data_IF_944946022237
#
_entry.id   IF_944946022237
#
_cell.length_a   1.000
_cell.length_b   1.000
_cell.length_c   1.000
_cell.angle_alpha   90.00
_cell.angle_beta   90.00
_cell.angle_gamma   90.00
#
_symmetry.space_group_name_H-M   'P 1'
#
loop_
_entity.id
_entity.type
_entity.pdbx_description
1 polymer ?
#
# COMPACT_ATOMS: atom_id res chain seq x y z
N UNK A 1 15.05 25.72 25.93
CA UNK A 1 14.28 26.04 24.72
C UNK A 1 14.86 25.51 23.67
N UNK A 2 16.11 24.68 24.57
CA UNK A 2 16.57 23.88 22.89
C UNK A 2 16.30 22.09 22.38
N UNK A 3 15.67 21.87 23.50
CA UNK A 3 15.09 20.22 23.51
C UNK A 3 13.98 20.40 22.41
N UNK A 4 13.13 21.16 22.24
CA UNK A 4 11.94 20.84 21.16
C UNK A 4 12.32 21.18 20.32
N UNK A 5 13.20 22.03 19.67
CA UNK A 5 14.01 22.02 18.36
C UNK A 5 14.41 20.91 17.82
N UNK A 6 15.61 20.28 18.71
CA UNK A 6 16.26 18.52 18.42
C UNK A 6 15.23 18.08 17.88
N UNK A 7 14.21 17.86 18.78
CA UNK A 7 12.77 17.25 18.28
C UNK A 7 12.63 17.00 17.43
N UNK A 8 12.08 18.23 16.89
CA UNK A 8 11.49 18.48 15.42
C UNK A 8 12.16 18.22 14.24
N UNK A 9 13.58 19.00 14.25
CA UNK A 9 14.41 18.80 13.19
C UNK A 9 14.88 16.80 12.85
N UNK A 10 14.89 16.35 14.07
CA UNK A 10 14.98 14.90 13.51
C UNK A 10 13.24 13.92 12.81
N UNK A 11 12.15 14.42 13.62
CA UNK A 11 10.90 13.84 12.74
C UNK A 11 10.93 14.79 11.45
N UNK A 12 11.46 15.80 10.60
CA UNK A 12 11.16 16.10 9.85
C UNK A 12 11.85 15.06 8.94
N UNK A 13 13.53 15.24 9.34
CA UNK A 13 14.84 14.54 8.58
C UNK A 13 13.90 13.00 8.12
N UNK A 14 13.43 11.93 9.50
CA UNK A 14 12.73 10.58 9.46
C UNK A 14 11.45 10.64 8.55
N UNK A 15 10.67 11.84 8.49
CA UNK A 15 9.64 12.06 7.40
C UNK A 15 10.22 12.04 5.91
N UNK A 16 11.34 13.34 5.29
CA UNK A 16 12.02 13.13 4.20
C UNK A 16 12.64 11.78 3.81
N UNK A 17 12.85 11.41 4.88
CA UNK A 17 13.50 10.02 4.16
C UNK A 17 12.55 9.04 4.43
N UNK A 18 11.60 8.87 4.50
CA UNK A 18 10.69 7.90 4.10
C UNK A 18 9.72 8.15 3.22
N UNK A 19 9.79 9.85 2.52
CA UNK A 19 9.03 10.17 1.37
C UNK A 19 9.98 9.73 0.20
N UNK A 20 11.48 9.83 -0.04
CA UNK A 20 12.42 9.70 -0.69
C UNK A 20 12.34 7.53 -0.75
N UNK A 21 11.94 7.12 -0.13
CA UNK A 21 11.97 6.01 0.11
C UNK A 21 10.41 5.46 -0.56
N UNK A 22 9.21 6.08 -0.46
CA UNK A 22 8.23 5.67 -1.03
C UNK A 22 8.35 6.15 -2.61
N UNK A 23 9.00 7.36 -2.90
CA UNK A 23 9.35 7.82 -4.49
C UNK A 23 10.29 6.46 -5.01
N UNK A 24 10.68 6.04 -4.02
CA UNK A 24 12.41 5.05 -4.63
C UNK A 24 11.56 3.79 -5.24
N UNK A 25 10.32 3.21 -4.13
CA UNK A 25 9.52 2.34 -4.31
C UNK A 25 8.70 2.54 -5.51
N UNK A 26 8.07 3.46 -5.69
CA UNK A 26 7.22 4.17 -6.66
C UNK A 26 7.59 4.05 -8.29
N UNK A 27 8.86 4.02 -8.67
CA UNK A 27 9.64 4.04 -9.92
C UNK A 27 9.90 2.59 -9.92
N UNK A 28 9.93 1.26 -9.00
CA UNK A 28 9.80 -0.20 -9.17
C UNK A 28 8.58 -0.23 -9.00
N UNK A 29 7.72 0.01 -8.67
CA UNK A 29 6.44 -0.59 -8.72
C UNK A 29 5.99 0.26 -10.35
N UNK A 30 6.09 1.76 -11.07
CA UNK A 30 6.05 1.48 -12.23
C UNK A 30 6.58 0.56 -13.38
N UNK A 31 7.77 0.67 -13.05
CA UNK A 31 8.14 -0.70 -14.14
C UNK A 31 7.75 -2.14 -14.30
N UNK A 32 6.97 -2.51 -12.87
CA UNK A 32 6.71 -3.86 -12.95
C UNK A 32 5.39 -3.78 -13.49
N UNK A 33 4.48 -2.48 -13.07
CA UNK A 33 3.21 -2.47 -13.73
C UNK A 33 3.10 -2.63 -15.42
N UNK A 34 4.56 -2.35 -15.92
CA UNK A 34 4.12 -2.43 -17.83
C UNK A 34 5.00 -3.78 -17.99
N UNK A 35 5.23 -4.03 -17.33
CA UNK A 35 5.81 -5.60 -17.25
C UNK A 35 4.67 -6.80 -17.04
N UNK A 36 3.63 -6.30 -16.42
CA UNK A 36 2.48 -7.21 -15.91
C UNK A 36 3.03 -7.50 -14.77
N UNK A 37 3.62 -7.27 -13.90
CA UNK A 37 4.34 -7.80 -12.49
C UNK A 37 3.81 -7.50 -11.29
N UNK A 38 2.40 -7.47 -11.50
CA UNK A 38 1.11 -6.93 -10.85
C UNK A 38 1.77 -7.56 -9.38
N UNK A 39 1.74 -8.90 -9.07
CA UNK A 39 2.21 -9.25 -7.51
C UNK A 39 3.23 -8.76 -6.84
N UNK A 40 4.77 -8.62 -7.60
CA UNK A 40 5.31 -8.09 -6.84
C UNK A 40 5.32 -6.53 -7.11
N UNK A 41 4.68 -5.73 -7.94
CA UNK A 41 4.80 -4.56 -7.57
C UNK A 41 3.65 -3.95 -6.22
N UNK A 42 3.12 -4.94 -5.88
CA UNK A 42 1.98 -5.47 -4.63
C UNK A 42 3.00 -5.59 -3.76
N UNK A 43 3.89 -6.35 -3.93
CA UNK A 43 4.74 -6.57 -2.32
C UNK A 43 5.21 -5.88 -2.20
N UNK A 44 6.33 -4.54 -2.94
CA UNK A 44 6.59 -3.54 -2.80
C UNK A 44 6.36 -2.36 -2.16
N UNK A 45 4.88 -2.28 -2.23
CA UNK A 45 3.90 -1.30 -2.29
C UNK A 45 3.47 -1.39 -0.69
N UNK A 46 3.18 -2.73 -0.55
CA UNK A 46 2.84 -3.05 1.08
C UNK A 46 4.15 -3.33 1.88
N UNK A 47 5.06 -3.54 1.34
CA UNK A 47 6.58 -3.48 1.88
C UNK A 47 6.82 -2.06 2.79
N UNK A 48 7.30 -2.82 4.26
CA UNK A 48 7.56 -1.42 4.51
C UNK A 48 6.34 -0.37 4.82
N UNK A 49 5.52 -0.85 4.71
CA UNK A 49 4.16 0.11 5.21
C UNK A 49 4.55 1.03 6.56
N UNK A 50 4.65 2.52 6.28
CA UNK A 50 4.84 2.84 7.79
C UNK A 50 3.81 2.80 8.81
N UNK A 51 3.69 1.58 9.48
CA UNK A 51 1.87 1.76 10.53
C UNK A 51 2.63 2.55 11.47
N UNK A 52 3.69 2.87 11.88
CA UNK A 52 4.05 4.35 13.29
C UNK A 52 3.77 5.38 12.39
N UNK A 53 3.86 5.80 11.01
CA UNK A 53 3.91 7.13 10.58
C UNK A 53 2.68 7.75 11.27
N UNK A 54 3.18 9.30 11.72
CA UNK A 54 1.93 10.12 12.30
C UNK A 54 1.92 11.36 10.57
N UNK A 55 2.64 11.81 10.15
CA UNK A 55 2.93 12.52 9.07
C UNK A 55 1.98 11.62 8.34
N UNK A 56 0.64 12.90 7.66
CA UNK A 56 -0.44 12.84 6.64
C UNK A 56 0.30 12.84 5.13
N UNK A 57 1.60 13.45 5.18
CA UNK A 57 2.40 13.47 3.70
C UNK A 57 2.71 11.72 3.21
N UNK A 58 3.41 11.40 4.29
CA UNK A 58 3.67 10.13 4.12
C UNK A 58 2.71 8.89 3.74
N UNK A 59 1.82 9.00 4.84
CA UNK A 59 0.22 8.46 4.41
C UNK A 59 0.20 8.04 3.03
N UNK A 60 -0.52 10.24 2.80
CA UNK A 60 -0.98 10.28 1.66
C UNK A 60 -0.17 9.48 0.55
N UNK A 61 1.56 9.61 0.42
CA UNK A 61 2.03 9.50 -0.79
C UNK A 61 2.34 7.89 -0.85
N UNK A 62 2.46 6.70 0.56
CA UNK A 62 2.11 5.35 0.57
C UNK A 62 1.00 5.01 0.10
N UNK A 63 -0.54 5.66 0.35
CA UNK A 63 -1.73 5.19 -0.50
C UNK A 63 -2.03 5.22 -1.62
N UNK A 64 -0.72 6.63 -2.44
CA UNK A 64 -1.36 6.68 -3.46
C UNK A 64 -0.58 6.02 -4.76
N UNK A 65 0.93 5.13 -3.54
CA UNK A 65 1.39 3.84 -4.29
C UNK A 65 0.89 2.90 -4.35
N UNK A 66 -0.18 2.72 -3.31
CA UNK A 66 -1.01 1.02 -2.97
C UNK A 66 -2.21 1.74 -4.15
N UNK A 67 -2.57 2.40 -4.08
CA UNK A 67 -3.76 2.62 -4.98
C UNK A 67 -3.93 2.39 -6.70
N UNK A 68 -2.53 2.83 -6.84
CA UNK A 68 -1.97 2.90 -7.84
C UNK A 68 -1.91 1.41 -8.62
N UNK A 69 -1.41 0.65 -7.46
CA UNK A 69 -1.03 -1.11 -8.02
C UNK A 69 -2.32 -1.62 -7.76
N UNK A 70 -3.29 -1.51 -7.06
CA UNK A 70 -4.76 -1.91 -6.97
C UNK A 70 -5.45 -1.55 -7.90
N UNK A 71 -5.27 -0.43 -8.84
CA UNK A 71 -6.38 -0.03 -10.11
C UNK A 71 -5.57 -0.18 -11.13
N UNK A 72 -4.38 -1.09 -10.95
CA UNK A 72 -3.61 -1.40 -12.35
C UNK A 72 -4.11 -2.72 -12.06
N UNK A 73 -4.29 -3.60 -11.31
CA UNK A 73 -4.51 -5.08 -11.37
C UNK A 73 -5.94 -5.18 -11.93
N UNK A 74 -5.80 -6.20 -13.41
CA UNK A 74 -6.65 -6.17 -14.09
C UNK A 74 -7.26 -7.61 -13.70
N UNK A 75 -6.47 -8.74 -13.73
CA UNK A 75 -6.50 -10.04 -13.28
C UNK A 75 -6.06 -10.21 -11.54
N UNK A 76 -7.25 -10.11 -10.71
CA UNK A 76 -7.18 -10.20 -9.21
C UNK A 76 -6.56 -11.35 -9.13
N UNK A 77 -7.04 -12.58 -10.03
CA UNK A 77 -6.82 -13.99 -9.25
C UNK A 77 -4.80 -14.17 -9.24
N UNK A 78 -5.00 -13.96 -10.76
CA UNK A 78 -3.31 -13.65 -10.51
C UNK A 78 -1.94 -12.94 -9.83
N UNK A 79 -2.49 -11.98 -9.05
CA UNK A 79 -2.21 -11.15 -8.11
C UNK A 79 -1.95 -12.27 -6.87
N UNK A 80 -2.95 -12.73 -6.15
CA UNK A 80 -3.15 -13.69 -5.00
C UNK A 80 -2.44 -15.43 -5.70
N UNK A 81 -1.83 -15.25 -6.57
CA UNK A 81 -1.53 -16.68 -6.71
C UNK A 81 0.08 -16.79 -5.96
N UNK A 82 0.73 -15.76 -6.34
CA UNK A 82 2.15 -15.49 -5.73
C UNK A 82 2.42 -14.35 -4.86
N UNK A 83 0.74 -14.17 -3.61
CA UNK A 83 1.24 -13.30 -2.51
C UNK A 83 1.33 -14.16 -1.43
N UNK A 84 1.88 -14.21 -0.60
CA UNK A 84 2.22 -14.65 0.47
C UNK A 84 1.27 -14.06 1.43
N UNK A 85 0.91 -15.09 2.66
CA UNK A 85 0.03 -14.42 3.46
C UNK A 85 0.30 -13.12 4.67
N UNK A 86 1.67 -12.89 4.93
CA UNK A 86 2.07 -11.91 5.67
C UNK A 86 1.44 -10.74 4.96
N UNK A 87 1.35 -10.25 3.76
CA UNK A 87 0.58 -9.19 3.42
C UNK A 87 -0.55 -9.00 3.59
N UNK A 88 -1.53 -10.16 3.41
CA UNK A 88 -2.79 -10.42 3.82
C UNK A 88 -3.67 -9.45 5.13
N UNK A 89 -3.16 -9.54 6.15
CA UNK A 89 -3.93 -8.02 6.93
C UNK A 89 -3.35 -6.84 6.86
N UNK A 90 -2.37 -6.70 5.67
CA UNK A 90 -1.74 -5.38 5.08
C UNK A 90 -2.36 -4.86 4.22
N UNK A 91 -3.04 -5.83 3.08
CA UNK A 91 -3.45 -5.26 1.88
C UNK A 91 -5.45 -5.17 2.46
N UNK A 92 -5.52 -6.06 2.93
CA UNK A 92 -7.05 -5.78 3.66
C UNK A 92 -7.10 -4.11 4.36
N UNK A 93 -6.45 -3.90 5.04
CA UNK A 93 -6.26 -2.73 5.62
C UNK A 93 -6.86 -1.53 4.62
N UNK A 94 -5.37 -1.76 3.54
CA UNK A 94 -5.44 -0.66 2.34
C UNK A 94 -6.85 -0.40 1.77
N UNK A 95 -7.66 -2.05 1.32
CA UNK A 95 -8.62 -2.31 0.66
C UNK A 95 -10.27 -1.35 1.49
N UNK A 96 -10.25 -1.74 3.02
CA UNK A 96 -10.93 -0.69 3.42
C UNK A 96 -10.72 0.72 3.61
N UNK A 97 -9.63 1.10 3.50
CA UNK A 97 -8.88 2.45 3.10
C UNK A 97 -9.63 2.84 1.94
N UNK A 98 -9.59 2.13 0.64
CA UNK A 98 -10.07 2.47 -0.32
C UNK A 98 -11.88 2.57 -0.77
N UNK A 99 -12.13 1.53 0.13
CA UNK A 99 -13.83 1.66 0.21
C UNK A 99 -14.17 3.17 1.09
N UNK A 100 -12.99 3.38 2.08
CA UNK A 100 -14.00 4.32 2.70
C UNK A 100 -13.40 5.88 1.82
N UNK A 101 -13.02 5.87 0.53
CA UNK A 101 -13.07 7.02 -0.26
C UNK A 101 -14.24 7.08 -0.97
N UNK A 102 -15.26 6.25 -0.86
CA UNK A 102 -16.08 6.30 -1.63
C UNK A 102 -16.78 6.69 -2.88
N UNK A 103 -15.13 6.66 -4.15
CA UNK A 103 -14.87 6.97 -5.35
C UNK A 103 -15.45 5.41 -5.93
N UNK A 104 -16.46 5.45 -6.66
CA UNK A 104 -16.83 4.29 -7.62
C UNK A 104 -16.16 3.17 -7.74
N UNK A 105 -15.25 3.51 -8.89
CA UNK A 105 -14.44 2.58 -9.16
C UNK A 105 -13.66 2.24 -8.68
N UNK A 106 -12.52 3.00 -7.39
CA UNK A 106 -11.84 2.81 -6.56
C UNK A 106 -12.90 1.23 -5.16
N UNK A 107 -13.81 1.54 -5.06
CA UNK A 107 -14.87 0.83 -4.06
C UNK A 107 -14.79 -0.96 -4.99
N UNK A 108 -15.56 -0.57 -6.38
CA UNK A 108 -15.45 -1.71 -6.96
C UNK A 108 -14.33 -2.41 -6.92
N UNK A 109 -13.29 -1.63 -7.74
CA UNK A 109 -11.98 -2.73 -7.58
C UNK A 109 -11.72 -3.30 -6.19
N UNK A 110 -11.78 -2.49 -4.91
CA UNK A 110 -11.49 -3.37 -3.41
C UNK A 110 -12.34 -4.36 -3.26
N UNK A 111 -13.90 -4.39 -4.02
CA UNK A 111 -14.71 -5.42 -3.31
C UNK A 111 -14.09 -6.69 -4.11
N UNK A 112 -13.73 -6.37 -5.29
CA UNK A 112 -13.27 -7.61 -6.28
C UNK A 112 -11.85 -8.21 -5.65
N UNK A 113 -10.92 -7.34 -4.97
CA UNK A 113 -9.74 -8.00 -4.05
C UNK A 113 -10.17 -8.47 -3.01
N UNK A 114 -11.19 -7.93 -1.85
CA UNK A 114 -11.49 -8.41 -0.91
C UNK A 114 -12.07 -9.28 -0.79
N UNK A 115 -12.84 -9.96 -2.15
CA UNK A 115 -13.79 -11.29 -2.35
C UNK A 115 -12.49 -12.20 -2.32
N UNK A 116 -11.59 -12.04 -3.53
CA UNK A 116 -10.55 -12.56 -3.71
C UNK A 116 -9.39 -13.15 -2.58
N UNK A 117 -9.26 -12.21 -1.91
CA UNK A 117 -8.09 -12.08 -0.61
C UNK A 117 -9.00 -13.10 0.48
N UNK A 118 -10.15 -13.06 0.59
CA UNK A 118 -11.03 -13.85 1.65
C UNK A 118 -11.29 -15.37 1.47
N UNK A 119 -11.25 -15.42 -0.28
CA UNK A 119 -11.37 -16.56 -0.77
C UNK A 119 -10.20 -17.42 -0.12
N UNK A 120 -8.83 -16.80 -0.27
CA UNK A 120 -7.51 -17.53 -0.11
C UNK A 120 -7.13 -17.72 1.22
N UNK A 121 -7.46 -16.59 2.50
CA UNK A 121 -7.03 -16.58 3.27
C UNK A 121 -8.09 -17.67 4.44
N UNK A 122 -9.15 -17.57 3.79
CA UNK A 122 -10.36 -18.75 4.42
C UNK A 122 -11.01 -17.59 5.78
N UNK A 123 -11.79 -18.62 6.35
CA UNK A 123 -12.85 -17.75 7.08
C UNK A 123 -12.08 -17.35 8.29
N UNK A 124 -10.91 -17.86 8.42
CA UNK A 124 -9.99 -18.41 9.07
C UNK A 124 -9.60 -16.79 10.01
N UNK A 125 -9.47 -16.02 9.16
CA UNK A 125 -8.21 -15.11 9.01
C UNK A 125 -8.64 -13.53 9.16
N UNK A 126 -9.90 -13.14 8.94
CA UNK A 126 -10.67 -11.95 9.62
C UNK A 126 -11.14 -11.45 10.65
#
# INVERSE_FOLDING_TARGET
MGDEKGSRERDAAEEEAIIARIEHKSRQVERLLTQSGYTQALKIALEDSPTRITDERCKSANWILVHRVLMACKDVDAVFVSLDPEYYDILMKYLYKGLATGDRPTCDQCLRLHEKLTERAGLGCI
#
